data_IF_460593644989
#
_entry.id   IF_460593644989
#
_cell.length_a   1.000
_cell.length_b   1.000
_cell.length_c   1.000
_cell.angle_alpha   90.00
_cell.angle_beta   90.00
_cell.angle_gamma   90.00
#
_symmetry.space_group_name_H-M   'P 1'
#
loop_
_entity.id
_entity.type
_entity.pdbx_description
1 polymer ?
#
# COMPACT_ATOMS: atom_id res chain seq x y z
N UNK A 1 13.65 42.54 51.49
CA UNK A 1 13.40 41.10 51.00
C UNK A 1 11.93 40.83 50.43
N UNK A 2 11.98 41.39 48.81
CA UNK A 2 10.96 41.51 47.83
C UNK A 2 10.31 39.76 47.59
N UNK A 3 9.13 40.01 47.86
CA UNK A 3 8.49 38.80 47.37
C UNK A 3 8.55 39.11 45.75
N UNK A 4 9.24 37.71 45.33
CA UNK A 4 9.25 37.35 44.36
C UNK A 4 7.77 36.51 43.41
N UNK A 5 6.97 37.89 42.52
CA UNK A 5 5.47 37.18 42.26
C UNK A 5 6.47 36.38 41.36
N UNK A 6 6.04 34.74 41.45
CA UNK A 6 6.13 33.74 40.24
C UNK A 6 4.99 34.08 39.29
N UNK A 7 4.67 34.51 37.89
CA UNK A 7 4.75 34.25 37.33
C UNK A 7 3.97 33.18 36.60
N UNK A 8 3.06 32.23 36.75
CA UNK A 8 2.60 31.33 36.36
C UNK A 8 2.61 31.67 34.92
N UNK A 9 3.50 30.78 34.18
CA UNK A 9 3.54 30.74 32.49
C UNK A 9 2.79 29.56 32.12
N UNK A 10 1.38 30.33 32.06
CA UNK A 10 0.42 28.82 31.47
C UNK A 10 0.71 28.22 30.06
N UNK A 11 1.29 27.27 30.37
CA UNK A 11 2.42 26.16 29.18
C UNK A 11 0.94 25.63 28.58
N UNK A 12 0.46 26.50 27.51
CA UNK A 12 -0.88 26.53 26.66
C UNK A 12 -0.82 24.60 26.08
N UNK A 13 -0.90 23.83 26.93
CA UNK A 13 -1.52 22.72 25.97
C UNK A 13 -1.85 22.39 25.03
N UNK A 14 -1.72 22.78 23.87
CA UNK A 14 -2.25 22.38 22.46
C UNK A 14 -2.62 20.95 22.51
N UNK A 15 -4.00 20.77 23.02
CA UNK A 15 -4.44 19.62 22.60
C UNK A 15 -4.51 19.28 21.52
N UNK A 16 -3.45 19.06 20.61
CA UNK A 16 -3.65 18.29 18.74
C UNK A 16 -5.00 17.41 19.17
N UNK A 17 -6.52 17.62 18.69
CA UNK A 17 -7.51 17.49 18.76
C UNK A 17 -7.27 16.23 17.19
N UNK A 18 -7.40 15.19 17.95
CA UNK A 18 -7.39 13.91 16.92
C UNK A 18 -8.32 14.19 16.02
N UNK A 19 -9.16 14.84 15.78
CA UNK A 19 -10.55 14.91 15.13
C UNK A 19 -10.25 14.94 13.59
N UNK A 20 -8.99 15.38 13.07
CA UNK A 20 -8.89 15.24 11.76
C UNK A 20 -8.82 14.24 10.84
N UNK A 21 -8.26 13.16 11.06
CA UNK A 21 -8.58 12.02 10.91
C UNK A 21 -9.75 10.98 10.88
N UNK A 22 -10.79 11.91 10.09
CA UNK A 22 -12.14 11.03 10.03
C UNK A 22 -11.19 9.81 8.78
N UNK A 23 -11.37 8.57 9.41
CA UNK A 23 -11.12 7.32 8.69
C UNK A 23 -12.66 6.99 8.15
N UNK A 24 -13.19 7.86 7.06
CA UNK A 24 -14.09 6.70 6.70
C UNK A 24 -14.08 5.42 6.60
N UNK A 25 -14.16 4.63 7.39
CA UNK A 25 -14.84 3.20 7.77
C UNK A 25 -15.86 2.68 7.00
N UNK A 26 -15.60 2.68 5.12
CA UNK A 26 -16.38 2.13 4.65
C UNK A 26 -16.23 0.37 5.38
N UNK A 27 -17.12 0.01 5.76
CA UNK A 27 -17.12 -1.92 5.98
C UNK A 27 -16.90 -2.66 4.89
N UNK A 28 -16.71 -2.12 3.62
CA UNK A 28 -16.74 -2.56 2.52
C UNK A 28 -14.72 -3.20 2.72
N UNK A 29 -14.15 -4.58 1.64
CA UNK A 29 -12.94 -4.75 1.95
C UNK A 29 -12.91 -3.94 0.47
N UNK A 30 -11.59 -2.98 0.26
CA UNK A 30 -10.59 -2.59 -0.57
C UNK A 30 -9.92 -3.91 -1.44
N UNK A 31 -10.54 -3.83 -2.95
CA UNK A 31 -10.46 -4.65 -3.99
C UNK A 31 -9.12 -4.60 -4.67
N UNK A 32 -8.29 -5.06 -5.00
CA UNK A 32 -6.92 -4.94 -5.72
C UNK A 32 -7.50 -4.56 -7.24
N UNK A 33 -7.76 -3.91 -8.09
CA UNK A 33 -7.81 -3.77 -9.32
C UNK A 33 -6.13 -4.17 -10.05
N UNK A 34 -6.59 -4.83 -11.49
CA UNK A 34 -5.42 -4.89 -12.42
C UNK A 34 -4.30 -4.11 -12.35
N UNK A 35 -4.43 -2.58 -12.04
CA UNK A 35 -3.25 -2.18 -12.32
C UNK A 35 -2.81 -1.90 -11.11
N UNK A 36 -3.14 -1.75 -9.75
CA UNK A 36 -2.50 -2.06 -8.61
C UNK A 36 -2.28 -3.23 -8.24
N UNK A 37 -2.89 -4.64 -8.91
CA UNK A 37 -1.90 -5.84 -8.78
C UNK A 37 -0.57 -5.59 -9.60
N UNK A 38 -0.40 -5.27 -10.96
CA UNK A 38 0.44 -4.94 -11.28
C UNK A 38 1.79 -4.12 -11.05
N UNK A 39 1.33 -3.19 -10.47
CA UNK A 39 1.85 -2.21 -9.94
C UNK A 39 2.78 -2.75 -8.39
N UNK A 40 2.00 -3.38 -7.66
CA UNK A 40 2.29 -4.51 -6.73
C UNK A 40 3.25 -5.24 -6.74
N UNK A 41 2.87 -6.10 -8.09
CA UNK A 41 4.21 -7.12 -8.65
C UNK A 41 5.32 -6.27 -8.96
N UNK A 42 5.27 -5.44 -9.46
CA UNK A 42 6.54 -5.08 -10.14
C UNK A 42 7.24 -4.10 -8.65
N UNK A 43 6.96 -3.68 -7.58
CA UNK A 43 7.45 -2.66 -7.32
C UNK A 43 8.16 -3.42 -6.30
N UNK A 44 7.58 -4.96 -5.72
CA UNK A 44 8.17 -5.71 -5.18
C UNK A 44 9.05 -6.49 -5.73
N UNK A 45 9.34 -6.57 -7.22
CA UNK A 45 10.00 -7.35 -7.74
C UNK A 45 9.96 -8.97 -8.36
N UNK A 46 8.49 -9.29 -7.53
CA UNK A 46 8.04 -10.32 -7.97
C UNK A 46 8.52 -11.22 -9.03
N UNK A 47 9.17 -12.73 -8.79
CA UNK A 47 9.31 -13.44 -10.07
C UNK A 47 7.89 -13.84 -10.61
N UNK A 48 7.50 -14.26 -12.00
CA UNK A 48 6.61 -14.91 -12.39
C UNK A 48 6.15 -15.82 -11.47
N UNK A 49 6.44 -16.86 -10.72
CA UNK A 49 6.12 -17.56 -9.46
C UNK A 49 5.83 -16.64 -8.61
N UNK A 50 6.18 -16.42 -8.02
CA UNK A 50 5.72 -15.23 -7.10
C UNK A 50 4.62 -14.05 -7.08
N UNK A 51 4.58 -14.25 -8.34
CA UNK A 51 3.44 -13.04 -8.41
C UNK A 51 1.88 -13.94 -8.94
N UNK A 52 2.09 -15.10 -9.51
CA UNK A 52 1.19 -15.98 -9.41
C UNK A 52 0.44 -16.68 -8.23
N UNK A 53 1.48 -17.18 -7.53
CA UNK A 53 1.06 -17.47 -5.98
C UNK A 53 0.36 -16.11 -5.48
N UNK A 54 0.82 -14.91 -4.94
CA UNK A 54 0.54 -13.67 -4.44
C UNK A 54 -1.12 -13.51 -5.22
N UNK A 55 -1.22 -13.41 -6.69
CA UNK A 55 -2.70 -13.35 -6.91
C UNK A 55 -3.64 -14.74 -6.63
N UNK A 56 -3.23 -15.52 -6.29
CA UNK A 56 -3.55 -16.48 -5.78
C UNK A 56 -4.17 -16.80 -4.97
N UNK A 57 -3.54 -16.17 -3.78
CA UNK A 57 -3.68 -15.91 -2.70
C UNK A 57 -4.81 -14.88 -2.40
N UNK A 58 -4.44 -13.25 -3.32
CA UNK A 58 -5.27 -12.86 -2.74
C UNK A 58 -7.02 -13.23 -3.43
N UNK A 59 -6.92 -14.13 -4.67
CA UNK A 59 -8.42 -14.14 -4.98
C UNK A 59 -8.87 -15.33 -4.59
N UNK A 60 -8.11 -16.03 -3.64
CA UNK A 60 -8.89 -16.93 -2.33
C UNK A 60 -9.60 -16.16 -1.25
N UNK A 61 -9.07 -14.64 -1.19
CA UNK A 61 -9.25 -13.75 0.09
C UNK A 61 -10.12 -13.27 -0.16
N UNK A 62 -10.71 -12.95 -1.74
CA UNK A 62 -11.66 -12.09 -2.35
C UNK A 62 -11.52 -10.98 -2.41
N UNK A 63 -9.77 -10.47 -2.61
CA UNK A 63 -9.22 -9.27 -2.33
C UNK A 63 -9.03 -9.04 -3.88
N UNK A 64 -9.20 -9.71 -5.01
CA UNK A 64 -9.27 -8.64 -6.11
C UNK A 64 -11.02 -7.89 -7.08
N UNK A 65 -9.96 -7.22 -7.29
CA UNK A 65 -11.83 -6.50 -8.07
C UNK A 65 -12.06 -7.92 -9.41
N UNK A 66 -12.86 -7.92 -9.86
CA UNK A 66 -13.52 -8.00 -10.92
C UNK A 66 -12.93 -8.48 -12.14
N UNK A 67 -12.44 -9.08 -12.96
CA UNK A 67 -12.16 -9.26 -13.64
C UNK A 67 -10.53 -9.29 -13.82
N UNK A 68 -9.86 -9.23 -12.58
CA UNK A 68 -8.52 -9.20 -12.18
C UNK A 68 -7.64 -10.38 -12.45
N UNK A 69 -6.58 -10.46 -13.26
CA UNK A 69 -6.24 -11.93 -14.02
C UNK A 69 -5.02 -11.90 -13.33
N UNK A 70 -4.84 -12.65 -12.44
CA UNK A 70 -3.66 -12.97 -12.09
C UNK A 70 -2.85 -14.28 -12.93
N UNK A 71 -2.91 -14.43 -13.82
CA UNK A 71 -1.98 -15.44 -14.59
C UNK A 71 -1.30 -15.03 -15.66
N UNK A 72 -1.78 -13.28 -15.77
CA UNK A 72 -0.86 -12.27 -16.80
C UNK A 72 0.74 -12.41 -17.05
N UNK A 73 1.29 -13.07 -17.97
CA UNK A 73 2.70 -12.78 -17.48
C UNK A 73 2.91 -12.09 -18.70
N UNK A 74 3.50 -11.50 -18.83
CA UNK A 74 3.82 -10.48 -20.20
C UNK A 74 4.62 -11.14 -20.49
N UNK A 75 4.90 -11.37 -21.56
CA UNK A 75 6.45 -11.75 -22.43
C UNK A 75 7.51 -11.16 -23.16
N UNK A 76 7.08 -9.92 -22.22
CA UNK A 76 7.90 -8.45 -23.24
C UNK A 76 9.81 -8.89 -22.76
N UNK A 77 10.08 -9.64 -22.26
CA UNK A 77 11.59 -10.01 -22.34
C UNK A 77 11.88 -11.07 -23.21
N UNK A 78 10.87 -11.75 -23.40
CA UNK A 78 11.03 -12.48 -25.05
C UNK A 78 11.97 -12.07 -25.96
N UNK A 79 10.98 -10.89 -26.90
CA UNK A 79 12.42 -9.89 -27.20
C UNK A 79 13.07 -9.52 -27.35
N UNK A 80 13.63 -9.26 -25.62
CA UNK A 80 14.97 -9.11 -25.19
C UNK A 80 16.57 -10.10 -25.20
N UNK A 81 15.53 -11.27 -24.95
CA UNK A 81 16.27 -12.30 -24.99
C UNK A 81 17.78 -12.57 -25.65
N UNK A 82 17.72 -12.90 -26.91
CA UNK A 82 18.43 -12.93 -27.62
C UNK A 82 19.85 -11.93 -27.46
N UNK A 83 19.48 -10.90 -26.41
CA UNK A 83 20.67 -9.48 -26.17
C UNK A 83 21.38 -10.11 -25.03
N UNK A 84 20.85 -11.15 -24.08
CA UNK A 84 21.55 -11.23 -23.35
C UNK A 84 22.51 -13.15 -23.45
N UNK A 85 23.07 -13.27 -24.42
CA UNK A 85 23.36 -14.62 -24.41
C UNK A 85 25.05 -14.41 -24.53
N UNK A 86 26.03 -14.59 -23.89
CA UNK A 86 27.31 -14.83 -24.17
C UNK A 86 27.37 -16.35 -25.50
#
# INVERSE_FOLDING_TARGET
MDTIVLSDEESSEETISESDFETEHKNTPQLFTQCELNDLVRDQGLSKVGAEILGSRLQSKHMLAPGTIVSMYRKRETEFTPFFGE
#
